data_IF_332258116861
#
_entry.id   IF_332258116861
#
_cell.length_a   1.000
_cell.length_b   1.000
_cell.length_c   1.000
_cell.angle_alpha   90.00
_cell.angle_beta   90.00
_cell.angle_gamma   90.00
#
_symmetry.space_group_name_H-M   'P 1'
#
loop_
_entity.id
_entity.type
_entity.pdbx_description
1 polymer ?
#
# COMPACT_ATOMS: atom_id res chain seq x y z
N UNK A 1 4.74 -10.64 39.51
CA UNK A 1 3.90 -10.12 38.17
C UNK A 1 3.72 -8.94 37.96
N UNK A 2 3.68 -7.90 38.72
CA UNK A 2 3.20 -6.70 38.40
C UNK A 2 4.66 -6.07 37.55
N UNK A 3 5.57 -6.35 37.93
CA UNK A 3 6.47 -5.65 37.26
C UNK A 3 6.72 -6.06 35.65
N UNK A 4 6.64 -7.51 35.78
CA UNK A 4 6.71 -8.03 34.44
C UNK A 4 5.47 -6.86 33.42
N UNK A 5 4.55 -7.05 33.88
CA UNK A 5 3.34 -6.10 33.51
C UNK A 5 3.45 -4.74 32.78
N UNK A 6 4.14 -3.94 33.49
CA UNK A 6 4.62 -2.63 33.60
C UNK A 6 6.05 -2.72 32.79
N UNK A 7 6.87 -3.53 32.84
CA UNK A 7 7.80 -3.87 31.70
C UNK A 7 8.14 -3.81 30.31
N UNK A 8 6.59 -4.94 30.48
CA UNK A 8 6.16 -5.35 28.96
C UNK A 8 5.02 -4.37 28.62
N UNK A 9 4.28 -3.49 29.09
CA UNK A 9 3.28 -2.54 28.71
C UNK A 9 4.21 -0.96 28.07
N UNK A 10 5.40 -0.49 28.84
CA UNK A 10 6.14 0.62 28.33
C UNK A 10 6.50 0.54 27.31
N UNK A 11 6.88 -0.23 25.91
CA UNK A 11 7.28 -0.26 24.77
C UNK A 11 6.33 0.11 23.90
N UNK A 12 4.68 -0.59 24.54
CA UNK A 12 3.43 -0.25 23.82
C UNK A 12 3.33 1.63 24.22
N UNK A 13 3.42 1.63 25.29
CA UNK A 13 3.00 3.20 25.66
C UNK A 13 4.17 4.20 24.98
N UNK A 14 5.42 4.14 24.92
CA UNK A 14 6.23 4.95 24.07
C UNK A 14 6.49 4.92 22.84
N UNK A 15 5.38 4.05 21.93
CA UNK A 15 4.75 4.17 20.64
C UNK A 15 3.75 4.48 20.64
N UNK A 16 2.93 4.03 21.41
CA UNK A 16 1.36 4.85 21.04
C UNK A 16 1.71 5.86 21.74
N UNK A 17 2.35 6.71 22.64
CA UNK A 17 2.67 8.13 23.10
C UNK A 17 3.58 9.03 22.08
N UNK A 18 4.76 8.30 21.41
CA UNK A 18 5.10 9.01 20.79
C UNK A 18 4.63 9.27 19.10
N UNK A 19 3.15 8.44 18.81
CA UNK A 19 2.57 8.65 18.05
C UNK A 19 1.48 9.89 17.83
N UNK A 20 0.81 9.85 19.72
CA UNK A 20 -0.43 10.78 19.58
C UNK A 20 0.41 11.95 20.25
N UNK A 21 1.61 11.88 20.09
CA UNK A 21 2.35 13.58 20.42
C UNK A 21 2.15 14.12 19.22
N UNK A 22 2.06 14.36 18.15
CA UNK A 22 1.71 14.68 17.06
C UNK A 22 0.45 15.30 16.92
N UNK A 23 0.05 16.47 17.03
CA UNK A 23 -1.33 17.11 16.88
C UNK A 23 -2.15 16.43 16.37
N UNK A 24 -1.27 16.53 15.18
CA UNK A 24 -2.76 16.43 13.49
C UNK A 24 -2.90 14.57 13.59
N UNK A 25 -1.92 13.47 14.20
CA UNK A 25 -2.24 12.40 14.41
C UNK A 25 -2.95 12.40 15.19
N UNK A 26 -3.10 12.78 16.53
CA UNK A 26 -3.72 12.50 17.69
C UNK A 26 -5.09 13.01 17.28
N UNK A 27 -5.36 13.80 16.34
CA UNK A 27 -6.61 14.43 16.16
C UNK A 27 -7.25 13.58 15.19
N UNK A 28 -6.78 12.86 14.59
CA UNK A 28 -7.01 12.15 13.44
C UNK A 28 -7.71 10.67 14.17
N UNK A 29 -6.97 10.11 14.68
CA UNK A 29 -6.83 8.67 15.66
C UNK A 29 -7.29 8.76 16.62
N UNK A 30 -7.96 9.81 17.61
CA UNK A 30 -8.18 10.02 18.83
C UNK A 30 -9.65 10.32 19.02
N UNK A 31 -10.23 10.29 17.32
CA UNK A 31 -11.79 10.62 17.65
C UNK A 31 -12.27 9.07 18.11
N UNK A 32 -13.96 9.59 18.83
CA UNK A 32 -14.73 8.49 19.08
C UNK A 32 -15.30 7.59 18.31
N UNK A 33 -15.61 8.64 16.84
CA UNK A 33 -16.09 8.20 15.74
C UNK A 33 -15.65 8.72 14.69
N UNK A 34 -15.25 7.47 13.82
CA UNK A 34 -15.01 7.87 12.32
C UNK A 34 -15.82 8.88 11.74
N UNK A 35 -15.04 10.01 10.58
CA UNK A 35 -16.29 10.89 9.98
C UNK A 35 -16.49 10.14 8.91
N UNK A 36 -16.14 9.01 8.34
CA UNK A 36 -16.22 8.43 7.42
C UNK A 36 -16.23 7.21 7.12
N UNK A 37 -17.09 5.92 6.51
CA UNK A 37 -17.11 4.42 6.42
C UNK A 37 -16.12 4.15 5.10
N UNK A 38 -15.36 3.29 5.12
CA UNK A 38 -14.81 2.91 4.13
C UNK A 38 -15.35 1.87 2.68
N UNK A 39 -15.97 1.17 3.41
CA UNK A 39 -17.15 0.22 2.98
C UNK A 39 -18.20 0.94 1.94
N UNK A 40 -18.81 1.79 3.30
CA UNK A 40 -20.22 3.05 2.82
C UNK A 40 -19.24 3.48 1.26
N UNK A 41 -18.07 4.09 1.03
CA UNK A 41 -17.61 4.67 0.23
C UNK A 41 -16.87 3.73 -1.13
N UNK A 42 -16.57 2.46 -1.23
CA UNK A 42 -16.55 1.28 -2.02
C UNK A 42 -17.95 0.76 -2.64
N UNK A 43 -19.14 0.78 -1.52
CA UNK A 43 -20.54 0.29 -2.32
C UNK A 43 -20.76 1.55 -2.75
N UNK A 44 -20.59 2.85 -2.55
CA UNK A 44 -21.41 3.75 -3.16
C UNK A 44 -21.22 4.40 -4.36
N UNK A 45 -19.50 3.87 -4.89
CA UNK A 45 -18.59 4.57 -5.69
C UNK A 45 -18.06 5.46 -5.38
N UNK A 46 -17.85 6.12 -4.15
CA UNK A 46 -17.30 6.94 -3.76
C UNK A 46 -15.77 7.44 -3.88
N UNK A 47 -14.87 8.39 -4.30
CA UNK A 47 -13.78 9.00 -4.20
C UNK A 47 -12.98 9.00 -3.11
N UNK A 48 -12.37 8.30 -2.44
CA UNK A 48 -11.60 8.57 -1.30
C UNK A 48 -9.87 9.49 -2.01
N UNK A 49 -9.51 10.08 -1.58
CA UNK A 49 -8.54 11.26 -1.49
C UNK A 49 -7.68 11.13 -0.22
N UNK A 50 -6.11 10.64 -0.05
CA UNK A 50 -5.96 10.63 1.03
C UNK A 50 -4.38 11.25 1.18
N UNK A 51 -4.12 12.62 1.68
CA UNK A 51 -3.37 13.31 2.01
C UNK A 51 -2.10 12.91 2.58
N UNK A 52 -0.83 12.14 2.27
CA UNK A 52 0.23 11.82 3.49
C UNK A 52 1.50 12.26 3.21
N UNK A 53 1.14 13.75 2.54
CA UNK A 53 2.66 14.83 2.36
C UNK A 53 3.37 14.81 3.80
N UNK A 54 4.59 14.06 3.55
CA UNK A 54 5.51 13.51 4.55
C UNK A 54 5.92 15.45 5.03
N UNK A 55 5.97 15.98 4.18
CA UNK A 55 5.92 17.55 4.89
C UNK A 55 5.01 18.23 5.60
N UNK A 56 3.53 17.94 5.12
CA UNK A 56 2.95 18.01 6.21
C UNK A 56 2.75 17.29 8.00
N UNK A 57 2.53 16.24 7.36
CA UNK A 57 2.65 15.08 8.39
C UNK A 57 3.79 14.47 9.49
N UNK A 58 4.63 15.12 8.82
CA UNK A 58 6.06 13.85 9.38
C UNK A 58 6.26 12.67 8.86
N UNK A 59 7.38 11.69 7.98
CA UNK A 59 7.73 10.96 7.73
C UNK A 59 7.26 9.51 8.24
N UNK A 60 7.73 9.64 9.74
CA UNK A 60 7.16 8.36 10.79
C UNK A 60 5.13 8.35 10.96
N UNK A 61 4.77 9.36 11.06
CA UNK A 61 3.32 9.57 10.94
C UNK A 61 2.44 9.26 9.55
N UNK A 62 3.48 9.74 8.34
CA UNK A 62 2.51 9.78 7.13
C UNK A 62 2.82 7.73 6.91
N UNK A 63 3.72 7.41 7.57
CA UNK A 63 4.11 5.90 7.12
C UNK A 63 2.63 5.25 8.02
N UNK A 64 2.55 5.79 9.16
CA UNK A 64 1.81 4.69 10.13
C UNK A 64 0.05 4.91 9.90
N UNK A 65 0.11 6.66 9.57
CA UNK A 65 -1.12 6.53 8.94
C UNK A 65 -1.33 5.89 7.20
N UNK A 66 -0.64 5.56 6.66
CA UNK A 66 -1.00 5.46 5.31
C UNK A 66 -1.09 3.47 5.47
N UNK A 67 -0.25 2.92 6.40
CA UNK A 67 -0.43 1.54 6.88
C UNK A 67 -1.84 1.25 7.52
N UNK A 68 -1.67 2.20 8.38
CA UNK A 68 -3.16 1.83 9.03
C UNK A 68 -4.44 2.18 8.02
N UNK A 69 -4.65 3.25 7.32
CA UNK A 69 -5.43 3.56 6.30
C UNK A 69 -5.62 2.24 5.29
N UNK A 70 -4.50 1.23 4.44
CA UNK A 70 -4.58 0.28 3.81
C UNK A 70 -5.02 -0.84 4.59
N UNK A 71 -4.72 -0.72 5.70
CA UNK A 71 -5.37 -2.17 7.03
C UNK A 71 -6.49 -1.88 6.73
N UNK A 72 -7.15 -0.71 7.20
CA UNK A 72 -8.68 -0.84 6.83
C UNK A 72 -9.28 -0.83 5.45
N UNK A 73 -9.11 -0.27 4.49
CA UNK A 73 -9.06 -0.73 3.19
C UNK A 73 -9.39 -1.79 2.72
N UNK A 74 -7.99 -3.21 3.65
CA UNK A 74 -8.55 -4.33 3.37
C UNK A 74 -9.30 -4.80 3.85
N UNK A 75 -9.91 -4.42 5.04
CA UNK A 75 -10.48 -5.33 6.12
C UNK A 75 -11.94 -4.77 5.23
N UNK A 76 -12.01 -3.69 4.65
CA UNK A 76 -13.52 -2.97 3.74
C UNK A 76 -13.73 -3.67 3.05
N UNK A 77 -12.51 -4.16 2.15
CA UNK A 77 -12.87 -5.33 1.27
C UNK A 77 -13.31 -6.73 1.25
N UNK A 78 -12.55 -7.16 2.55
CA UNK A 78 -12.78 -8.32 3.09
C UNK A 78 -14.31 -8.55 3.32
N UNK A 79 -14.77 -7.83 4.23
CA UNK A 79 -15.84 -7.62 5.07
C UNK A 79 -17.08 -7.88 3.51
N UNK A 80 -16.82 -7.24 1.69
CA UNK A 80 -17.65 -8.11 1.01
C UNK A 80 -17.96 -9.07 0.83
N UNK A 81 -17.25 -10.11 1.57
CA UNK A 81 -17.90 -11.21 1.35
C UNK A 81 -19.19 -11.60 1.61
N UNK A 82 -19.76 -10.54 2.32
CA UNK A 82 -21.45 -10.67 2.41
C UNK A 82 -21.97 -9.94 0.83
N UNK A 83 -21.57 -10.25 0.07
CA UNK A 83 -22.05 -9.96 -0.91
C UNK A 83 -21.54 -11.37 -1.82
N UNK A 84 -22.76 -12.61 -2.13
CA UNK A 84 -22.78 -13.48 -2.03
C UNK A 84 -22.11 -13.65 -3.76
N UNK A 85 -22.38 -12.84 -4.55
CA UNK A 85 -21.97 -13.15 -6.35
C UNK A 85 -20.81 -11.83 -6.42
N UNK A 86 -19.10 -12.52 -6.66
CA UNK A 86 -18.19 -11.59 -7.06
C UNK A 86 -19.06 -10.24 -8.20
N UNK A 87 -19.32 -11.07 -9.37
CA UNK A 87 -20.10 -9.92 -10.07
C UNK A 87 -20.75 -8.94 -9.48
N UNK A 88 -21.49 -9.07 -8.57
CA UNK A 88 -21.71 -7.90 -7.70
C UNK A 88 -21.39 -6.63 -6.88
N UNK A 89 -19.66 -7.53 -6.75
CA UNK A 89 -18.97 -6.49 -5.93
C UNK A 89 -18.38 -5.44 -6.97
N UNK A 90 -18.82 -4.14 -6.78
CA UNK A 90 -18.59 -3.03 -7.34
C UNK A 90 -16.92 -2.94 -7.53
N UNK A 91 -15.98 -3.12 -8.36
CA UNK A 91 -14.78 -2.59 -8.48
C UNK A 91 -14.10 -1.23 -7.54
N UNK A 92 -13.48 -1.40 -7.30
CA UNK A 92 -13.11 -0.56 -6.25
C UNK A 92 -11.36 -0.17 -6.22
N UNK A 93 -11.38 0.73 -6.59
CA UNK A 93 -9.55 0.83 -7.15
C UNK A 93 -8.64 1.42 -6.30
N UNK A 94 -7.70 0.95 -5.94
CA UNK A 94 -6.35 1.32 -4.81
C UNK A 94 -5.43 1.68 -5.34
N UNK A 95 -4.77 3.35 -5.42
CA UNK A 95 -3.77 4.04 -5.84
C UNK A 95 -2.82 4.09 -5.48
N UNK A 96 -1.82 3.47 -4.98
CA UNK A 96 -0.78 3.87 -3.44
C UNK A 96 0.24 3.94 -4.40
N UNK A 97 0.59 5.45 -4.23
CA UNK A 97 2.20 6.23 -5.03
C UNK A 97 3.11 6.12 -3.61
N UNK A 98 4.42 5.82 -4.12
CA UNK A 98 5.35 5.35 -3.04
C UNK A 98 5.21 4.01 -2.11
N UNK A 99 4.41 2.79 -2.93
CA UNK A 99 3.97 1.93 -2.24
C UNK A 99 5.07 1.15 -0.97
N UNK A 100 6.47 1.80 -1.34
CA UNK A 100 7.14 0.83 -0.47
C UNK A 100 7.20 1.62 0.84
N UNK A 101 6.53 2.83 1.22
CA UNK A 101 6.60 3.46 2.36
C UNK A 101 5.44 2.94 3.58
N UNK A 102 4.58 2.18 2.63
CA UNK A 102 3.41 1.34 3.30
C UNK A 102 4.07 -0.46 2.98
N UNK A 103 4.35 -0.68 2.40
CA UNK A 103 4.63 -2.30 1.63
C UNK A 103 4.67 -2.68 3.28
N UNK A 104 3.84 -3.16 3.70
CA UNK A 104 3.87 -4.15 5.06
C UNK A 104 3.27 -5.71 4.40
N UNK A 105 3.24 -6.91 5.44
CA UNK A 105 3.26 -7.97 5.39
C UNK A 105 1.10 -7.85 5.01
N UNK A 106 0.26 -7.17 4.88
CA UNK A 106 -0.85 -6.93 4.72
C UNK A 106 -0.90 -6.74 2.90
N UNK A 107 -0.17 -6.14 2.55
CA UNK A 107 -0.42 -5.86 1.29
C UNK A 107 0.18 -7.32 0.32
N UNK A 108 0.97 -7.87 1.15
CA UNK A 108 1.30 -9.21 0.33
C UNK A 108 -0.14 -10.09 -0.15
N UNK A 109 -1.09 -10.03 1.04
CA UNK A 109 -2.51 -10.66 1.35
C UNK A 109 -3.18 -9.65 0.41
N UNK A 110 -3.38 -8.45 -0.08
CA UNK A 110 -4.12 -8.08 -0.83
C UNK A 110 -3.76 -7.74 -2.05
N UNK A 111 -2.38 -8.25 -2.21
CA UNK A 111 -1.90 -8.51 -4.10
C UNK A 111 -2.44 -9.89 -4.42
N UNK A 112 -2.73 -11.24 -3.10
CA UNK A 112 -3.11 -12.17 -3.76
C UNK A 112 -4.18 -12.93 -3.85
N UNK A 113 -5.07 -12.07 -2.42
CA UNK A 113 -6.41 -11.91 -2.34
C UNK A 113 -7.47 -10.94 -3.12
N UNK A 114 -7.16 -9.90 -2.71
CA UNK A 114 -8.18 -8.62 -2.86
C UNK A 114 -9.18 -8.50 -4.09
N UNK A 115 -8.47 -9.18 -5.17
CA UNK A 115 -9.10 -9.32 -6.70
C UNK A 115 -10.86 -9.94 -6.23
N UNK A 116 -10.71 -10.88 -5.47
CA UNK A 116 -11.65 -11.54 -5.13
C UNK A 116 -12.84 -10.67 -4.25
N UNK A 117 -12.57 -10.01 -4.02
CA UNK A 117 -13.32 -8.69 -2.68
C UNK A 117 -13.54 -7.66 -3.72
N UNK A 118 -13.22 -7.71 -5.42
CA UNK A 118 -13.56 -6.20 -5.66
C UNK A 118 -12.62 -5.44 -5.48
N UNK A 119 -11.31 -5.03 -5.08
CA UNK A 119 -10.04 -4.47 -4.90
C UNK A 119 -8.88 -4.95 -5.75
N UNK A 120 -8.82 -3.48 -6.54
CA UNK A 120 -8.13 -3.81 -7.61
C UNK A 120 -6.84 -2.74 -7.10
N UNK A 121 -5.62 -2.99 -7.44
CA UNK A 121 -4.29 -2.46 -6.74
C UNK A 121 -3.54 -1.63 -7.75
N UNK A 122 -2.88 -0.83 -7.74
CA UNK A 122 -2.17 -0.30 -8.70
C UNK A 122 -1.18 0.74 -8.22
N UNK A 123 -0.14 -0.16 -7.91
CA UNK A 123 1.41 0.60 -7.02
C UNK A 123 2.27 1.26 -8.09
N UNK A 124 2.79 2.27 -7.16
CA UNK A 124 4.18 2.49 -7.64
C UNK A 124 5.18 2.83 -6.79
N UNK A 125 6.32 2.31 -7.70
CA UNK A 125 7.50 2.04 -6.58
C UNK A 125 8.92 2.97 -7.83
N UNK A 126 10.40 3.29 -6.96
CA UNK A 126 11.25 3.74 -7.49
C UNK A 126 12.22 2.70 -7.73
N UNK A 127 12.38 2.26 -6.78
CA UNK A 127 13.15 0.78 -6.92
C UNK A 127 12.74 -0.26 -6.41
N UNK A 128 13.18 -1.87 -7.06
CA UNK A 128 13.28 -2.92 -6.27
C UNK A 128 13.51 -3.36 -5.21
N UNK A 129 14.37 -2.65 -4.88
CA UNK A 129 15.33 -2.92 -3.28
C UNK A 129 15.09 -2.35 -2.52
N UNK A 130 13.86 -1.57 -2.52
CA UNK A 130 12.91 -0.91 -1.29
C UNK A 130 11.73 -1.92 -0.85
N UNK A 131 11.89 -2.78 -1.81
CA UNK A 131 10.68 -3.93 -1.13
C UNK A 131 11.31 -5.22 -0.48
N UNK A 132 10.78 -5.35 0.74
CA UNK A 132 11.32 -6.67 1.56
C UNK A 132 11.15 -8.08 0.45
N UNK A 133 11.73 -8.98 0.50
CA UNK A 133 11.46 -10.27 -0.54
C UNK A 133 10.23 -10.78 -0.41
N UNK A 134 9.62 -10.92 0.60
CA UNK A 134 8.28 -11.47 0.48
C UNK A 134 7.06 -10.41 0.14
N UNK A 135 7.06 -9.02 0.12
CA UNK A 135 6.30 -8.16 -0.51
C UNK A 135 6.79 -8.10 -2.51
N UNK A 136 7.81 -8.14 -2.40
CA UNK A 136 8.42 -7.85 -3.87
C UNK A 136 8.15 -9.13 -4.67
N UNK A 137 8.11 -10.69 -3.75
CA UNK A 137 7.74 -11.81 -4.33
C UNK A 137 5.85 -11.87 -4.59
N UNK A 138 5.37 -11.44 -3.64
CA UNK A 138 4.34 -11.20 -3.96
C UNK A 138 3.26 -10.03 -4.57
N UNK A 139 4.22 -9.29 -5.34
CA UNK A 139 3.77 -8.53 -6.38
C UNK A 139 4.40 -8.87 -7.46
N UNK A 140 5.60 -9.35 -7.92
CA UNK A 140 5.96 -10.18 -8.97
C UNK A 140 4.98 -11.31 -9.19
N UNK A 141 4.43 -12.26 -8.41
CA UNK A 141 3.92 -13.10 -8.53
C UNK A 141 1.80 -12.99 -8.87
N UNK A 142 2.00 -11.70 -8.42
CA UNK A 142 0.18 -11.36 -8.74
C UNK A 142 -0.16 -10.40 -9.44
N UNK A 143 1.00 -9.74 -10.09
CA UNK A 143 0.64 -8.56 -11.17
C UNK A 143 0.53 -9.22 -12.66
N UNK A 144 -0.77 -8.64 -13.22
CA UNK A 144 -0.81 -9.22 -14.46
C UNK A 144 -0.72 -8.02 -15.48
N UNK A 145 -0.24 -6.91 -15.14
CA UNK A 145 -0.31 -5.62 -16.07
C UNK A 145 1.14 -4.59 -15.25
N UNK A 146 2.08 -4.42 -16.54
CA UNK A 146 3.34 -3.84 -15.64
C UNK A 146 3.73 -2.65 -16.02
N UNK A 147 3.96 -2.12 -15.72
CA UNK A 147 4.19 -0.44 -16.59
C UNK A 147 5.94 0.29 -16.36
N UNK A 148 7.07 0.33 -17.01
CA UNK A 148 7.72 0.45 -16.99
C UNK A 148 8.19 1.47 -17.49
N UNK A 149 9.01 2.62 -16.65
CA UNK A 149 9.54 3.87 -16.82
C UNK A 149 11.31 3.30 -17.14
N UNK A 150 11.80 4.43 -17.62
CA UNK A 150 13.49 4.44 -17.31
C UNK A 150 13.99 4.30 -15.91
N UNK A 151 14.49 3.15 -15.92
CA UNK A 151 14.99 2.50 -14.43
C UNK A 151 16.43 2.27 -14.57
N UNK A 152 16.95 2.35 -13.34
CA UNK A 152 18.51 2.08 -13.00
C UNK A 152 18.72 0.63 -13.72
N UNK A 153 19.88 0.26 -14.04
CA UNK A 153 20.81 -1.00 -14.52
C UNK A 153 20.30 -1.91 -13.57
N UNK A 154 20.44 -2.42 -11.95
CA UNK A 154 19.96 -3.24 -11.42
C UNK A 154 18.75 -3.65 -11.84
N UNK A 155 17.38 -2.42 -11.74
CA UNK A 155 16.07 -2.81 -11.98
C UNK A 155 15.96 -3.42 -13.19
N UNK A 156 16.75 -3.03 -14.09
CA UNK A 156 16.50 -3.02 -15.04
C UNK A 156 16.62 -4.93 -15.51
N UNK A 157 17.42 -5.17 -15.49
CA UNK A 157 18.47 -6.37 -15.30
C UNK A 157 17.29 -7.42 -14.98
N UNK A 158 16.41 -7.08 -13.64
CA UNK A 158 15.67 -7.77 -13.08
C UNK A 158 14.26 -7.83 -13.87
N UNK A 159 14.08 -6.23 -14.38
CA UNK A 159 12.59 -5.97 -15.12
C UNK A 159 12.63 -6.78 -16.61
N UNK A 160 13.38 -6.90 -17.28
CA UNK A 160 14.03 -7.86 -18.71
C UNK A 160 13.30 -9.04 -18.85
N UNK A 161 13.57 -9.57 -17.77
CA UNK A 161 12.54 -11.07 -18.45
C UNK A 161 11.14 -10.94 -18.26
N UNK A 162 10.41 -9.75 -18.04
CA UNK A 162 9.22 -9.73 -17.66
C UNK A 162 8.38 -9.12 -19.50
N UNK A 163 9.73 -8.25 -20.03
CA UNK A 163 9.46 -7.92 -21.00
C UNK A 163 9.96 -8.18 -22.25
N UNK A 164 10.91 -9.72 -22.33
CA UNK A 164 11.55 -10.25 -22.99
C UNK A 164 10.65 -10.93 -24.09
N UNK A 165 10.88 -11.16 -25.71
CA UNK A 165 11.87 -10.95 -26.15
C UNK A 165 11.97 -9.01 -26.81
N UNK A 166 10.91 -8.52 -26.39
CA UNK A 166 10.67 -7.10 -26.98
C UNK A 166 11.88 -5.97 -26.55
N UNK A 167 12.10 -6.35 -25.64
CA UNK A 167 12.98 -5.07 -24.43
C UNK A 167 14.41 -5.61 -24.04
N UNK A 168 15.55 -5.47 -24.18
CA UNK A 168 16.49 -5.86 -23.71
C UNK A 168 16.81 -4.59 -22.03
N UNK A 169 17.71 -4.73 -21.19
CA UNK A 169 18.37 -4.16 -20.11
C UNK A 169 18.70 -3.02 -20.47
N UNK A 170 19.65 -2.68 -22.10
CA UNK A 170 20.19 -1.26 -22.33
C UNK A 170 19.06 -0.58 -22.83
N UNK A 171 17.58 -0.98 -23.35
CA UNK A 171 16.19 -0.13 -23.81
C UNK A 171 15.64 0.69 -22.54
N UNK A 172 15.54 -0.24 -21.12
CA UNK A 172 15.31 0.18 -20.13
C UNK A 172 15.71 1.09 -19.21
N UNK A 173 17.27 0.88 -19.39
CA UNK A 173 18.29 1.91 -18.93
C UNK A 173 18.45 3.38 -20.06
N UNK A 174 17.95 3.36 -21.27
CA UNK A 174 18.07 4.46 -21.73
C UNK A 174 17.18 4.89 -22.35
N UNK A 175 15.91 4.48 -22.06
CA UNK A 175 14.55 4.91 -22.64
C UNK A 175 14.38 6.70 -22.65
N UNK A 176 14.12 7.22 -22.83
CA UNK A 176 13.72 8.93 -22.72
C UNK A 176 12.43 8.85 -22.09
N UNK A 177 12.82 10.52 -20.91
CA UNK A 177 11.85 10.50 -20.23
C UNK A 177 10.40 10.89 -20.42
N UNK A 178 9.24 10.31 -19.75
CA UNK A 178 7.69 10.12 -20.01
C UNK A 178 7.67 9.48 -21.41
N UNK A 179 8.31 8.53 -21.56
CA UNK A 179 8.26 7.09 -22.10
C UNK A 179 8.07 5.84 -21.45
N UNK A 180 7.56 4.84 -21.60
CA UNK A 180 7.51 3.86 -20.80
C UNK A 180 7.32 2.43 -21.35
N UNK A 181 7.64 1.33 -21.25
CA UNK A 181 6.96 -0.24 -21.73
C UNK A 181 5.67 -0.47 -20.96
N UNK A 182 5.12 -1.39 -21.23
CA UNK A 182 3.70 -2.78 -20.91
C UNK A 182 3.88 -3.57 -21.82
#
# INVERSE_FOLDING_TARGET
NDKFATEAVAPILNKVGAFTANPIVRNIVGQPKSSFNIREIMDKRKILIVNLSRGLVGEDNAALLGSLLVTKIQLAAMSRADIDNVVNRVPFYLYVDEFQNFATDSFATILSEARKYGLCLTVANQYIAQMTQEVRDAVFGNVGSTIAFRMGADDARVMQRYFEPRFEEHDLVHMNNRNFVI
#
